data_IF_938000577302
#
_entry.id   IF_938000577302
#
_cell.length_a   1.000
_cell.length_b   1.000
_cell.length_c   1.000
_cell.angle_alpha   90.00
_cell.angle_beta   90.00
_cell.angle_gamma   90.00
#
_symmetry.space_group_name_H-M   'P 1'
#
loop_
_entity.id
_entity.type
_entity.pdbx_description
1 polymer ?
#
# COMPACT_ATOMS: atom_id res chain seq x y z
N UNK A 1 1.75 -2.56 36.67
CA UNK A 1 1.74 -1.14 36.57
C UNK A 1 0.77 -0.91 35.33
N UNK A 2 -0.73 -0.85 35.75
CA UNK A 2 -1.64 -0.30 34.96
C UNK A 2 -1.09 1.03 33.98
N UNK A 3 -1.47 0.92 32.52
CA UNK A 3 -1.46 1.79 31.90
C UNK A 3 -2.51 2.50 31.65
N UNK A 4 -1.87 3.91 31.98
CA UNK A 4 -3.21 5.14 31.83
C UNK A 4 -3.79 4.81 30.03
N UNK A 5 -5.12 5.12 29.81
CA UNK A 5 -5.62 5.40 28.72
C UNK A 5 -5.18 6.42 28.34
N UNK A 6 -4.67 7.11 26.84
CA UNK A 6 -4.34 8.08 26.45
C UNK A 6 -5.81 9.59 26.15
N UNK A 7 -6.65 8.90 25.26
CA UNK A 7 -7.73 9.22 25.55
C UNK A 7 -8.25 10.03 26.65
N UNK A 8 -8.07 9.34 27.83
CA UNK A 8 -8.55 10.19 29.07
C UNK A 8 -7.85 11.45 29.52
N UNK A 9 -6.79 11.53 28.87
CA UNK A 9 -5.53 12.49 28.88
C UNK A 9 -5.71 13.47 28.16
N UNK A 10 -5.82 13.56 27.11
CA UNK A 10 -6.36 14.45 25.98
C UNK A 10 -7.37 15.59 26.07
N UNK A 11 -6.59 16.78 26.12
CA UNK A 11 -8.09 17.99 25.46
C UNK A 11 -8.35 17.94 24.92
N UNK A 12 -9.19 18.94 24.35
CA UNK A 12 -10.49 18.71 23.28
C UNK A 12 -9.20 19.10 21.82
N UNK A 13 -8.30 20.33 22.11
CA UNK A 13 -7.09 20.33 21.05
C UNK A 13 -6.45 19.42 20.82
N UNK A 14 -6.58 18.35 22.06
CA UNK A 14 -5.61 17.17 21.53
C UNK A 14 -6.00 16.15 20.47
N UNK A 15 -7.08 16.18 21.20
CA UNK A 15 -8.17 15.22 20.49
C UNK A 15 -8.57 15.75 18.74
N UNK A 16 -8.44 16.56 19.23
CA UNK A 16 -8.87 17.15 16.86
C UNK A 16 -7.59 17.03 16.52
N UNK A 17 -6.38 17.22 16.87
CA UNK A 17 -4.89 16.93 16.24
C UNK A 17 -4.90 15.19 16.01
N UNK A 18 -5.21 14.29 16.56
CA UNK A 18 -5.53 13.20 16.85
C UNK A 18 -6.25 12.54 15.61
N UNK A 19 -7.54 13.45 15.83
CA UNK A 19 -8.18 13.33 14.82
C UNK A 19 -7.91 13.68 13.36
N UNK A 20 -7.25 15.09 13.19
CA UNK A 20 -6.85 15.17 12.03
C UNK A 20 -5.88 14.58 11.47
N UNK A 21 -4.74 14.04 12.32
CA UNK A 21 -3.89 12.88 11.40
C UNK A 21 -4.87 11.86 11.15
N UNK A 22 -5.41 11.35 12.31
CA UNK A 22 -6.24 9.78 11.57
C UNK A 22 -6.64 10.72 10.28
N UNK A 23 -7.16 11.25 10.05
CA UNK A 23 -7.94 11.57 8.24
C UNK A 23 -6.80 11.71 7.33
N UNK A 24 -5.81 12.55 7.93
CA UNK A 24 -4.83 12.40 6.80
C UNK A 24 -4.03 11.22 6.87
N UNK A 25 -4.07 10.23 7.60
CA UNK A 25 -3.19 9.36 7.28
C UNK A 25 -3.89 8.22 6.42
N UNK A 26 -5.46 7.71 7.09
CA UNK A 26 -6.71 7.68 5.89
C UNK A 26 -6.66 8.25 4.27
N UNK A 27 -5.88 9.38 4.09
CA UNK A 27 -5.47 9.86 2.44
C UNK A 27 -4.85 9.55 2.27
N UNK A 28 -3.57 9.22 3.21
CA UNK A 28 -2.60 8.40 2.33
C UNK A 28 -2.77 6.87 2.06
N UNK A 29 -3.37 6.48 3.09
CA UNK A 29 -3.71 5.02 2.72
C UNK A 29 -4.67 4.57 1.60
N UNK A 30 -5.73 5.65 1.20
CA UNK A 30 -6.29 5.74 0.08
C UNK A 30 -5.77 5.87 -1.18
N UNK A 31 -4.17 6.57 -0.96
CA UNK A 31 -3.71 6.84 -2.08
C UNK A 31 -2.81 5.59 -2.96
N UNK A 32 -1.95 5.07 -1.77
CA UNK A 32 -1.09 3.86 -1.30
C UNK A 32 -1.62 2.50 -1.38
N UNK A 33 -2.49 1.78 -2.40
CA UNK A 33 -2.14 0.45 -2.73
C UNK A 33 -1.28 0.03 -2.80
N UNK A 34 -0.17 0.19 -3.35
CA UNK A 34 0.90 -0.57 -3.36
C UNK A 34 1.93 0.09 -3.09
N UNK A 35 3.24 -0.62 -2.86
CA UNK A 35 4.63 0.46 -2.46
C UNK A 35 5.25 1.08 -3.31
N UNK A 36 4.73 1.45 -3.92
CA UNK A 36 5.00 2.16 -5.76
C UNK A 36 4.59 3.33 -5.36
N UNK A 37 2.98 3.55 -5.24
CA UNK A 37 2.16 4.61 -5.02
C UNK A 37 2.09 5.15 -3.40
N UNK A 38 2.39 3.83 -2.40
CA UNK A 38 3.21 4.52 -1.30
C UNK A 38 4.23 5.86 -0.98
N UNK A 39 5.17 5.10 -1.79
CA UNK A 39 7.07 5.60 -2.25
C UNK A 39 6.31 7.34 -3.27
N UNK A 40 5.36 7.29 -3.79
CA UNK A 40 4.95 8.06 -4.78
C UNK A 40 3.93 9.51 -3.78
N UNK A 41 3.39 8.71 -3.08
CA UNK A 41 2.86 9.87 -2.01
C UNK A 41 3.65 10.05 -1.07
N UNK A 42 4.41 9.24 -0.64
CA UNK A 42 5.45 10.24 0.68
C UNK A 42 6.26 10.87 0.40
N UNK A 43 6.68 10.83 -0.93
CA UNK A 43 7.24 11.96 -1.25
C UNK A 43 6.92 12.93 -2.20
N UNK A 44 5.66 12.95 -2.17
CA UNK A 44 5.08 14.52 -2.85
C UNK A 44 4.82 14.85 -1.24
N UNK A 45 4.59 14.46 -0.32
CA UNK A 45 4.23 14.86 1.11
C UNK A 45 5.33 15.29 1.54
N UNK A 46 6.64 14.90 1.62
CA UNK A 46 8.08 15.51 1.88
C UNK A 46 8.44 16.63 1.21
N UNK A 47 8.32 16.75 0.10
CA UNK A 47 8.31 17.85 -0.94
C UNK A 47 7.74 19.02 -0.61
N UNK A 48 6.69 18.51 -0.21
CA UNK A 48 5.22 19.92 0.54
C UNK A 48 6.34 19.88 2.06
N UNK A 49 6.65 19.21 2.48
CA UNK A 49 7.63 19.54 3.90
C UNK A 49 9.24 20.28 3.65
N UNK A 50 9.06 20.44 2.41
CA UNK A 50 10.50 21.18 2.32
C UNK A 50 11.90 20.08 1.76
N UNK A 51 11.38 19.01 1.70
CA UNK A 51 12.57 18.06 1.27
C UNK A 51 13.03 18.29 0.03
N UNK A 52 14.09 17.93 -0.49
CA UNK A 52 14.65 17.98 -1.64
C UNK A 52 14.82 16.45 -2.00
N UNK A 53 15.42 16.10 -3.06
CA UNK A 53 15.81 15.03 -3.69
C UNK A 53 17.39 15.14 -3.72
N UNK A 54 17.98 14.01 -2.98
CA UNK A 54 19.40 14.15 -2.36
C UNK A 54 20.59 13.85 -3.57
N UNK A 55 19.45 13.52 -5.06
CA UNK A 55 20.51 13.42 -6.03
C UNK A 55 20.68 14.98 -6.78
N UNK A 56 20.04 15.76 -6.85
CA UNK A 56 20.07 16.99 -7.33
C UNK A 56 20.51 18.07 -5.89
N UNK A 57 21.35 17.48 -4.99
CA UNK A 57 22.10 18.58 -3.87
C UNK A 57 23.40 18.32 -4.08
N UNK A 58 23.78 19.11 -4.53
CA UNK A 58 25.25 19.49 -4.43
C UNK A 58 26.61 18.73 -3.11
N UNK A 59 25.74 20.04 -1.95
CA UNK A 59 26.40 19.99 -1.08
C UNK A 59 25.29 19.91 0.33
N UNK A 60 25.52 19.29 1.74
CA UNK A 60 24.65 19.23 2.58
C UNK A 60 25.17 20.21 3.87
N UNK A 61 24.22 21.09 4.34
CA UNK A 61 24.88 21.26 5.44
C UNK A 61 23.78 21.13 6.72
N UNK A 62 23.89 21.47 7.77
CA UNK A 62 22.81 21.08 9.20
C UNK A 62 21.34 21.83 9.40
N UNK A 63 20.35 21.04 8.93
CA UNK A 63 19.02 21.18 8.60
C UNK A 63 18.24 21.30 7.44
N UNK A 64 19.40 20.69 6.42
CA UNK A 64 18.67 20.31 5.44
C UNK A 64 17.84 19.15 5.29
N UNK A 65 16.45 18.58 4.29
CA UNK A 65 15.66 18.01 4.08
C UNK A 65 15.90 17.32 3.05
N UNK A 66 16.29 16.17 3.12
CA UNK A 66 16.66 15.22 1.78
C UNK A 66 16.11 13.89 1.62
N UNK A 67 15.62 13.13 0.58
CA UNK A 67 14.94 12.15 0.27
C UNK A 67 15.70 11.58 -0.69
N UNK A 68 15.96 9.56 -0.82
CA UNK A 68 16.15 8.68 -1.61
C UNK A 68 15.45 8.00 -2.12
N UNK A 69 14.76 7.87 -2.89
CA UNK A 69 13.80 6.98 -3.40
C UNK A 69 14.79 5.85 -4.13
N UNK A 70 14.85 4.99 -3.59
CA UNK A 70 15.11 3.50 -3.95
C UNK A 70 14.23 2.80 -4.77
N UNK A 71 14.05 2.69 -6.27
CA UNK A 71 13.66 1.96 -7.37
C UNK A 71 11.90 2.15 -7.10
N UNK A 72 11.54 3.65 -6.66
CA UNK A 72 10.21 3.61 -6.10
C UNK A 72 9.70 2.69 -5.72
N UNK A 73 10.42 1.56 -4.96
CA UNK A 73 9.91 0.48 -3.44
C UNK A 73 10.51 0.86 -2.21
N UNK A 74 10.89 1.83 -1.77
CA UNK A 74 11.49 2.40 -0.85
C UNK A 74 11.99 3.90 -1.17
N UNK A 75 12.29 4.52 0.65
CA UNK A 75 12.01 5.48 0.24
C UNK A 75 12.89 5.95 1.96
N UNK A 76 13.44 6.72 1.73
CA UNK A 76 14.59 7.49 2.89
C UNK A 76 14.62 8.52 3.12
N UNK A 77 13.96 9.67 4.07
CA UNK A 77 14.09 10.94 4.49
C UNK A 77 14.98 11.15 5.72
N UNK A 78 15.87 12.34 5.31
CA UNK A 78 17.01 12.74 6.07
C UNK A 78 16.74 14.46 6.37
N UNK A 79 16.97 14.06 7.62
CA UNK A 79 16.92 15.78 8.15
C UNK A 79 18.68 15.69 8.99
N UNK A 80 19.35 16.27 8.44
CA UNK A 80 20.75 16.52 8.54
C UNK A 80 21.01 17.19 9.86
N UNK A 81 21.69 16.73 10.72
CA UNK A 81 22.23 16.86 12.15
C UNK A 81 23.12 18.07 12.05
N UNK A 82 23.24 18.71 13.15
CA UNK A 82 24.97 19.74 13.56
C UNK A 82 26.18 18.28 13.93
N UNK A 83 25.54 17.26 14.72
CA UNK A 83 26.92 16.60 14.95
C UNK A 83 26.94 15.50 13.34
N UNK A 84 28.60 14.79 13.82
CA UNK A 84 28.90 14.05 12.69
C UNK A 84 28.41 12.36 12.90
N UNK A 85 28.15 12.10 11.91
CA UNK A 85 27.27 10.59 11.76
C UNK A 85 28.01 9.61 12.76
N UNK A 86 29.34 10.08 12.79
CA UNK A 86 29.81 9.31 14.15
C UNK A 86 29.02 8.82 15.40
N UNK A 87 28.65 9.94 15.89
CA UNK A 87 27.78 10.34 17.04
C UNK A 87 26.46 9.24 17.03
N UNK A 88 26.50 8.81 15.89
CA UNK A 88 24.96 8.19 15.75
C UNK A 88 24.08 8.84 15.38
N UNK A 89 22.81 8.01 14.78
CA UNK A 89 21.40 8.25 13.84
C UNK A 89 20.29 8.14 14.57
N UNK A 90 19.34 9.09 14.82
CA UNK A 90 17.91 8.40 15.30
C UNK A 90 17.22 8.11 13.77
N UNK A 91 16.56 6.50 13.82
CA UNK A 91 15.87 5.78 12.92
C UNK A 91 14.70 5.48 13.30
N UNK A 92 14.08 5.96 12.43
CA UNK A 92 12.32 5.70 12.52
C UNK A 92 12.17 4.42 11.39
N UNK A 93 11.57 3.36 11.29
CA UNK A 93 11.41 2.82 9.97
C UNK A 93 9.61 2.03 10.60
N UNK A 94 9.16 1.53 8.91
CA UNK A 94 8.14 1.28 8.70
C UNK A 94 8.17 0.46 6.88
N UNK A 95 7.00 -0.27 7.28
CA UNK A 95 7.16 -1.15 5.82
C UNK A 95 6.13 -0.22 5.57
N UNK A 96 6.13 -0.75 4.19
CA UNK A 96 5.04 0.27 3.09
C UNK A 96 4.20 -0.58 2.27
N UNK A 97 4.18 -1.80 2.34
CA UNK A 97 3.83 -3.06 1.87
C UNK A 97 2.29 -3.47 2.18
N UNK A 98 1.01 -3.57 1.57
CA UNK A 98 0.21 -4.51 2.32
C UNK A 98 -0.30 -5.88 1.97
N UNK A 99 -1.08 -6.69 2.69
CA UNK A 99 -1.38 -7.81 1.69
C UNK A 99 -2.53 -7.22 1.07
N UNK A 100 -1.68 -8.56 -0.38
CA UNK A 100 -2.63 -8.28 -1.38
C UNK A 100 -2.93 -9.31 -2.60
N UNK A 101 -3.49 -9.38 -3.45
CA UNK A 101 -3.36 -10.39 -4.30
C UNK A 101 -2.52 -10.08 -5.53
N UNK A 102 -1.34 -10.68 -5.81
CA UNK A 102 -0.79 -10.25 -6.95
C UNK A 102 -0.84 -11.13 -8.17
N UNK A 103 -1.10 -11.27 -9.13
CA UNK A 103 -0.91 -11.34 -10.68
C UNK A 103 -0.04 -12.58 -11.08
N UNK A 104 -0.25 -13.39 -10.99
CA UNK A 104 0.91 -14.18 -12.02
C UNK A 104 1.92 -13.78 -12.95
N UNK A 105 2.88 -14.71 -13.50
CA UNK A 105 3.62 -13.99 -14.78
C UNK A 105 2.81 -14.25 -16.15
N UNK A 106 1.74 -15.13 -15.88
CA UNK A 106 1.28 -15.25 -17.48
C UNK A 106 -0.08 -15.84 -16.67
N UNK A 107 -0.59 -14.24 -16.34
CA UNK A 107 -2.03 -14.25 -15.63
C UNK A 107 -3.49 -14.85 -16.52
N UNK A 108 -3.67 -14.62 -17.36
CA UNK A 108 -4.82 -14.32 -18.32
C UNK A 108 -4.92 -15.68 -19.34
N UNK A 109 -5.79 -16.40 -18.66
CA UNK A 109 -6.50 -17.01 -19.28
C UNK A 109 -8.15 -17.35 -19.62
N UNK A 110 -8.59 -18.46 -20.57
CA UNK A 110 -10.63 -17.95 -21.32
C UNK A 110 -10.95 -19.55 -20.26
N UNK A 111 -11.89 -19.44 -20.09
CA UNK A 111 -12.46 -20.61 -19.76
C UNK A 111 -14.20 -19.90 -19.88
N UNK A 112 -15.10 -21.12 -20.31
CA UNK A 112 -16.23 -21.08 -20.61
C UNK A 112 -16.90 -19.61 -20.69
N UNK A 113 -16.16 -19.36 -22.07
CA UNK A 113 -16.74 -17.91 -22.36
C UNK A 113 -16.43 -16.68 -21.14
N UNK A 114 -15.09 -16.81 -20.15
CA UNK A 114 -15.40 -15.56 -19.16
C UNK A 114 -13.80 -15.13 -19.09
N UNK A 115 -13.06 -14.66 -19.01
CA UNK A 115 -11.65 -14.07 -18.93
C UNK A 115 -11.46 -14.31 -17.48
N UNK A 116 -10.50 -14.63 -17.45
CA UNK A 116 -9.99 -14.84 -15.82
C UNK A 116 -8.50 -14.59 -15.28
N UNK A 117 -8.13 -13.98 -14.09
CA UNK A 117 -6.76 -13.31 -14.35
C UNK A 117 -5.86 -14.99 -13.15
N UNK A 118 -5.06 -15.85 -13.52
CA UNK A 118 -4.76 -16.15 -12.25
C UNK A 118 -3.66 -15.58 -11.06
N UNK A 119 -4.26 -15.79 -9.98
CA UNK A 119 -3.50 -14.96 -8.78
C UNK A 119 -2.82 -16.00 -7.67
N UNK A 120 -2.25 -15.23 -7.23
CA UNK A 120 -1.54 -15.31 -5.46
C UNK A 120 -1.52 -14.33 -4.64
N UNK A 121 -1.83 -14.95 -3.44
CA UNK A 121 -1.71 -14.19 -2.66
C UNK A 121 -0.54 -13.55 -1.70
N UNK A 122 -0.22 -12.57 -1.81
CA UNK A 122 1.03 -11.83 -0.90
C UNK A 122 0.48 -11.55 0.50
N UNK A 123 1.59 -11.75 1.72
CA UNK A 123 1.55 -11.44 2.91
C UNK A 123 0.08 -12.46 3.53
N UNK A 124 -0.30 -12.42 4.09
CA UNK A 124 -1.37 -13.18 5.43
C UNK A 124 -2.82 -12.50 4.77
N UNK A 125 -3.60 -13.03 4.19
CA UNK A 125 -5.06 -12.59 3.53
C UNK A 125 -5.71 -13.53 4.57
N UNK A 126 -7.43 -13.27 4.61
CA UNK A 126 -8.09 -14.16 5.25
C UNK A 126 -8.84 -14.21 4.16
N UNK A 127 -8.88 -15.08 2.93
CA UNK A 127 -9.15 -15.29 1.40
C UNK A 127 -10.94 -15.13 1.59
N UNK A 128 -11.85 -15.59 2.66
CA UNK A 128 -13.22 -15.18 2.49
C UNK A 128 -13.14 -13.69 2.64
N UNK A 129 -13.13 -12.50 2.92
CA UNK A 129 -13.14 -11.50 3.08
C UNK A 129 -12.91 -11.18 1.64
N UNK A 130 -12.26 -11.91 0.28
CA UNK A 130 -12.40 -11.05 -0.64
C UNK A 130 -12.60 -11.88 -1.98
N UNK A 131 -14.13 -12.64 -1.27
CA UNK A 131 -15.46 -12.58 -2.54
C UNK A 131 -16.00 -11.82 -2.13
N UNK A 132 -16.97 -11.75 -3.41
CA UNK A 132 -18.09 -11.18 -3.93
C UNK A 132 -17.90 -9.26 -4.29
N UNK A 133 -16.36 -8.94 -3.89
CA UNK A 133 -16.19 -7.43 -3.39
C UNK A 133 -15.75 -7.46 -4.81
N UNK A 134 -16.03 -5.81 -5.68
CA UNK A 134 -15.13 -5.15 -6.85
C UNK A 134 -13.94 -5.22 -6.17
N UNK A 135 -12.92 -5.42 -7.18
CA UNK A 135 -11.64 -5.21 -6.72
C UNK A 135 -10.68 -4.41 -7.83
N UNK A 136 -9.90 -3.73 -7.56
CA UNK A 136 -9.02 -2.85 -8.44
C UNK A 136 -8.03 -3.39 -8.64
N UNK A 137 -7.39 -3.53 -10.09
CA UNK A 137 -5.88 -3.43 -10.39
C UNK A 137 -5.14 -2.59 -10.72
N UNK A 138 -3.89 -2.74 -9.42
CA UNK A 138 -3.00 -1.32 -9.10
C UNK A 138 -1.20 -1.93 -9.53
N UNK A 139 -0.85 -1.39 -10.43
CA UNK A 139 0.23 -1.86 -10.95
C UNK A 139 1.15 -0.76 -12.14
N UNK A 140 1.95 -1.72 -12.57
CA UNK A 140 3.12 -0.78 -13.50
C UNK A 140 3.68 -1.91 -14.33
N UNK A 141 3.92 -1.18 -15.69
CA UNK A 141 3.93 -2.51 -17.19
C UNK A 141 5.37 -1.53 -17.25
N UNK A 142 6.29 -2.45 -16.90
CA UNK A 142 7.68 -2.30 -17.35
C UNK A 142 7.93 -2.67 -19.16
N UNK A 143 7.97 -1.45 -19.89
CA UNK A 143 7.90 -2.19 -21.64
C UNK A 143 9.23 -2.20 -21.77
N UNK A 144 9.46 -3.00 -22.88
CA UNK A 144 11.40 -3.45 -23.24
C UNK A 144 11.88 -2.10 -23.90
N UNK A 145 11.27 -0.47 -23.88
CA UNK A 145 11.98 0.64 -24.61
C UNK A 145 12.32 0.75 -22.88
N UNK A 146 12.06 0.26 -21.94
CA UNK A 146 12.43 0.80 -20.21
C UNK A 146 11.70 2.00 -19.61
N UNK A 147 10.68 1.99 -20.84
CA UNK A 147 9.23 2.90 -20.23
C UNK A 147 8.65 2.14 -19.05
N UNK A 148 8.31 2.64 -18.16
CA UNK A 148 6.75 2.62 -17.15
C UNK A 148 5.62 2.97 -16.89
N UNK A 149 4.73 2.24 -17.48
CA UNK A 149 3.70 2.73 -17.46
C UNK A 149 2.85 2.57 -16.64
N UNK A 150 2.20 3.18 -15.58
CA UNK A 150 1.57 2.66 -14.67
C UNK A 150 -0.13 2.09 -15.21
N UNK A 151 -0.55 1.53 -14.19
CA UNK A 151 -2.07 0.53 -14.18
C UNK A 151 -2.73 1.17 -13.08
N UNK A 152 -3.55 1.60 -13.39
CA UNK A 152 -4.99 1.37 -12.41
C UNK A 152 -6.31 1.06 -13.41
N UNK A 153 -6.62 0.36 -12.69
CA UNK A 153 -8.19 -0.59 -13.57
C UNK A 153 -9.22 -0.86 -12.33
N UNK A 154 -10.48 -0.14 -12.18
CA UNK A 154 -11.23 -1.25 -11.26
C UNK A 154 -11.96 0.33 -10.36
N UNK A 155 -10.79 1.86 -10.52
CA UNK A 155 -11.29 2.92 -9.53
C UNK A 155 -12.33 3.98 -10.05
N UNK A 156 -12.57 4.18 -11.39
CA UNK A 156 -13.34 4.52 -12.39
C UNK A 156 -14.91 4.09 -12.17
N UNK A 157 -15.83 4.36 -12.23
CA UNK A 157 -17.22 3.93 -12.76
C UNK A 157 -17.12 3.46 -14.06
N UNK A 158 -16.05 3.65 -15.34
CA UNK A 158 -16.70 3.38 -16.48
C UNK A 158 -15.25 1.85 -16.74
N UNK A 159 -14.54 1.59 -15.88
CA UNK A 159 -13.75 0.79 -15.65
C UNK A 159 -14.44 -0.56 -15.22
N UNK A 160 -13.91 -1.72 -15.91
CA UNK A 160 -14.50 -2.88 -16.41
C UNK A 160 -14.12 -3.30 -14.65
N UNK A 161 -15.50 -4.40 -14.01
CA UNK A 161 -15.17 -4.79 -12.70
C UNK A 161 -14.72 -5.78 -12.46
N UNK A 162 -13.40 -6.08 -11.40
CA UNK A 162 -12.69 -7.48 -11.49
C UNK A 162 -13.38 -7.73 -10.03
N UNK A 163 -13.49 -8.84 -10.01
CA UNK A 163 -13.86 -9.87 -8.69
C UNK A 163 -13.57 -10.94 -8.60
N UNK A 164 -14.08 -11.36 -7.46
CA UNK A 164 -14.01 -12.77 -7.37
C UNK A 164 -15.72 -13.69 -6.48
N UNK A 165 -15.97 -14.46 -7.75
CA UNK A 165 -17.18 -15.01 -7.41
C UNK A 165 -17.32 -15.85 -6.11
N UNK A 166 -18.18 -16.24 -5.57
CA UNK A 166 -18.49 -17.13 -4.49
C UNK A 166 -19.18 -18.03 -5.28
N UNK A 167 -19.32 -19.42 -4.40
CA UNK A 167 -20.49 -20.43 -4.86
C UNK A 167 -21.86 -20.41 -4.20
N UNK A 168 -22.79 -20.57 -5.20
CA UNK A 168 -24.04 -21.40 -4.38
C UNK A 168 -24.12 -22.04 -3.75
N UNK A 169 -25.02 -21.77 -2.71
CA UNK A 169 -24.91 -22.64 -1.43
C UNK A 169 -25.46 -24.36 -2.55
N UNK A 170 -25.87 -24.33 -3.17
CA UNK A 170 -25.95 -25.90 -3.82
C UNK A 170 -24.70 -26.78 -4.09
N UNK A 171 -23.93 -25.37 -4.56
CA UNK A 171 -22.93 -25.72 -4.85
C UNK A 171 -21.56 -26.14 -3.89
N UNK A 172 -21.42 -25.23 -2.75
CA UNK A 172 -20.79 -25.42 -1.91
C UNK A 172 -20.83 -26.06 -0.91
N UNK A 173 -21.37 -27.31 -0.66
CA UNK A 173 -21.50 -28.02 0.28
C UNK A 173 -19.81 -28.72 0.92
N UNK A 174 -18.59 -28.83 0.16
CA UNK A 174 -17.62 -28.82 0.51
C UNK A 174 -16.70 -27.59 1.02
N UNK A 175 -17.59 -26.66 0.73
CA UNK A 175 -16.92 -25.26 0.92
C UNK A 175 -17.39 -24.84 2.67
N UNK A 176 -18.67 -25.19 2.98
CA UNK A 176 -19.55 -24.98 4.20
C UNK A 176 -18.59 -25.88 5.72
N UNK A 177 -17.67 -26.82 4.83
CA UNK A 177 -16.70 -27.66 6.14
C UNK A 177 -15.48 -27.38 6.17
N UNK A 178 -15.30 -26.38 5.74
CA UNK A 178 -13.70 -25.83 5.45
C UNK A 178 -13.84 -24.61 6.49
N UNK A 179 -12.54 -24.52 7.45
CA UNK A 179 -12.24 -23.55 7.97
C UNK A 179 -12.04 -21.93 7.23
N UNK A 180 -12.15 -20.89 7.92
CA UNK A 180 -12.36 -19.55 6.90
C UNK A 180 -11.05 -19.52 6.60
N UNK A 181 -10.28 -19.72 7.08
CA UNK A 181 -9.09 -19.86 6.59
C UNK A 181 -8.76 -20.57 4.98
N UNK A 182 -9.39 -21.55 4.52
CA UNK A 182 -9.43 -22.50 3.70
C UNK A 182 -10.01 -22.44 2.91
N UNK A 183 -11.29 -21.21 3.11
CA UNK A 183 -12.45 -21.00 1.72
C UNK A 183 -11.90 -20.22 0.58
N UNK A 184 -11.44 -21.60 -0.44
CA UNK A 184 -10.84 -20.89 -1.30
C UNK A 184 -12.34 -20.68 -2.13
N UNK A 185 -12.69 -20.21 -2.89
CA UNK A 185 -13.59 -19.33 -3.61
C UNK A 185 -12.60 -20.14 -5.36
N UNK A 186 -13.54 -20.76 -5.44
CA UNK A 186 -12.90 -20.70 -7.26
C UNK A 186 -12.60 -19.82 -8.08
N UNK A 187 -11.39 -19.12 -8.31
CA UNK A 187 -10.62 -18.46 -8.82
C UNK A 187 -10.65 -18.92 -9.99
#
# INVERSE_FOLDING_TARGET
MERINAWTTYKKREEKKVMDLGKAYRAFLDKGKTERECVKEAIRLAEQAGYQDLEKVEALKAGDRVYVNTMNKAVQLYIIGSEPLEKGLNIVGAHIDSPRMDLKQNPLYEDTDLAYLDTHYYGGIKKYQWVTLPLALHGVVAKKDGTVVDVVIGEDEEDPVVGISDLLIHLSATQMDKKARDRKSVV
#
